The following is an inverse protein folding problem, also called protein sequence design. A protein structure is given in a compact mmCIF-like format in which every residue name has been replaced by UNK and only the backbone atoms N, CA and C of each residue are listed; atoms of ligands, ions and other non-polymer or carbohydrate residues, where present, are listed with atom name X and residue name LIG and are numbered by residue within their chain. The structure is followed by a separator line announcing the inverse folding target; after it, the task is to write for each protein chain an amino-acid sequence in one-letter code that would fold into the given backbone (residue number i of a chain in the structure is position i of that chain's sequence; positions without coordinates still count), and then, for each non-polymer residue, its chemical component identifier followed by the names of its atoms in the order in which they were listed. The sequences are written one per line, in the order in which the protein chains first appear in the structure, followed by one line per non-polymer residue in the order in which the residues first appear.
data_IF_044616993750
#
_entry.id   IF_044616993750
#
_cell.length_a   1.000
_cell.length_b   1.000
_cell.length_c   1.000
_cell.angle_alpha   90.00
_cell.angle_beta   90.00
_cell.angle_gamma   90.00
#
_symmetry.space_group_name_H-M   'P 1'
#
loop_
_entity.id
_entity.type
_entity.pdbx_description
1 polymer ?
#
# COMPACT_ATOMS: atom_id res chain seq x y z
N UNK A 1 -29.90 -0.65 -13.51
CA UNK A 1 -28.37 -0.46 -13.60
C UNK A 1 -27.48 -1.33 -13.19
N UNK A 2 -26.94 -2.38 -13.91
CA UNK A 2 -25.99 -3.11 -13.55
C UNK A 2 -24.53 -2.97 -13.29
N UNK A 3 -24.38 -2.28 -11.58
CA UNK A 3 -23.47 -1.88 -11.12
C UNK A 3 -22.41 -3.14 -11.63
N UNK A 4 -21.17 -3.17 -11.93
CA UNK A 4 -20.31 -3.79 -12.19
C UNK A 4 -19.31 -3.52 -10.91
N UNK A 5 -19.65 -4.40 -9.96
CA UNK A 5 -18.84 -4.55 -8.48
C UNK A 5 -17.64 -4.81 -9.41
N UNK A 6 -16.44 -3.87 -8.84
CA UNK A 6 -15.41 -3.92 -8.79
C UNK A 6 -14.65 -5.35 -8.43
N UNK A 7 -13.94 -6.02 -8.19
CA UNK A 7 -13.42 -6.86 -7.11
C UNK A 7 -12.97 -6.41 -6.21
N UNK A 8 -12.04 -4.96 -7.12
CA UNK A 8 -11.53 -3.98 -4.93
C UNK A 8 -12.76 -3.49 -4.41
N UNK A 9 -13.64 -3.25 -4.88
CA UNK A 9 -14.92 -2.32 -3.92
C UNK A 9 -15.22 -3.51 -2.75
N UNK A 10 -15.13 -4.62 -2.51
CA UNK A 10 -15.23 -5.56 -1.64
C UNK A 10 -13.74 -5.99 -0.80
N UNK A 11 -12.43 -5.59 -1.51
CA UNK A 11 -11.64 -5.69 -1.01
C UNK A 11 -10.65 -5.61 0.04
N UNK A 12 -10.06 -6.04 1.06
CA UNK A 12 -9.55 -5.72 2.32
C UNK A 12 -8.87 -4.28 2.10
N UNK A 13 -8.69 -3.41 3.23
CA UNK A 13 -8.55 -1.87 3.17
C UNK A 13 -6.44 -2.05 2.84
N UNK A 14 -5.96 -3.36 3.24
CA UNK A 14 -4.85 -3.01 3.08
C UNK A 14 -4.19 -3.68 1.22
N UNK A 15 -5.37 -4.21 1.33
CA UNK A 15 -5.36 -4.78 -0.50
C UNK A 15 -5.54 -3.51 -1.69
N UNK A 16 -6.67 -2.99 -1.16
CA UNK A 16 -7.44 -1.60 -1.83
C UNK A 16 -5.48 -0.45 -1.66
N UNK A 17 -5.49 -0.15 -0.60
CA UNK A 17 -4.04 1.04 -0.55
C UNK A 17 -2.85 0.14 -1.69
N UNK A 18 -2.37 -1.22 -1.57
CA UNK A 18 -1.62 -1.77 -2.54
C UNK A 18 -1.72 -1.51 -3.60
N UNK A 19 -3.10 -1.44 -4.28
CA UNK A 19 -3.27 -0.98 -5.38
C UNK A 19 -3.30 0.40 -5.86
N UNK A 20 -3.65 0.98 -5.25
CA UNK A 20 -3.82 2.64 -5.36
C UNK A 20 -1.98 2.78 -5.08
N UNK A 21 -1.29 2.22 -4.61
CA UNK A 21 0.52 2.72 -4.59
C UNK A 21 0.99 2.05 -5.22
N UNK A 22 0.53 1.13 -5.42
CA UNK A 22 1.02 0.58 -7.33
C UNK A 22 1.00 1.41 -8.50
N UNK A 23 -0.32 1.87 -8.52
CA UNK A 23 -1.05 2.69 -10.10
C UNK A 23 -0.47 3.87 -9.68
N UNK A 24 0.17 4.46 -8.12
CA UNK A 24 0.78 5.70 -8.33
C UNK A 24 2.09 5.28 -8.75
N UNK A 25 3.17 4.28 -8.24
CA UNK A 25 4.39 4.37 -8.63
C UNK A 25 4.58 4.16 -10.11
N UNK A 26 3.20 3.53 -10.72
CA UNK A 26 3.48 2.99 -12.30
C UNK A 26 3.26 4.58 -13.13
N UNK A 27 2.46 5.47 -12.22
CA UNK A 27 2.76 6.37 -13.15
C UNK A 27 3.72 7.15 -12.62
N UNK A 28 4.70 6.84 -11.84
CA UNK A 28 5.65 8.11 -12.03
C UNK A 28 7.00 7.29 -12.02
N UNK A 29 6.90 6.42 -13.15
CA UNK A 29 7.90 5.53 -13.71
C UNK A 29 9.14 5.22 -12.72
N UNK A 30 8.67 4.61 -11.23
CA UNK A 30 9.43 4.42 -10.61
C UNK A 30 9.77 2.64 -11.06
N UNK A 31 11.30 2.60 -10.72
CA UNK A 31 11.90 1.58 -11.36
C UNK A 31 11.46 -0.06 -10.10
N UNK A 32 11.13 -1.21 -10.62
CA UNK A 32 10.58 -1.96 -9.18
C UNK A 32 11.61 -1.86 -7.93
N UNK A 33 12.91 -1.98 -8.96
CA UNK A 33 14.04 -2.04 -7.54
C UNK A 33 13.95 -1.22 -6.21
N UNK A 34 13.68 0.05 -6.99
CA UNK A 34 13.86 0.73 -5.94
C UNK A 34 12.20 1.24 -5.51
N UNK A 35 11.29 1.05 -5.96
CA UNK A 35 9.83 0.32 -5.26
C UNK A 35 10.30 -0.20 -4.03
N UNK A 36 11.11 -1.40 -4.23
CA UNK A 36 11.02 -2.39 -3.04
C UNK A 36 11.75 -1.82 -2.24
N UNK A 37 12.78 -1.25 -2.24
CA UNK A 37 13.80 -0.30 -1.17
C UNK A 37 12.82 0.55 -0.41
N UNK A 38 11.87 1.02 -1.29
CA UNK A 38 10.96 2.21 -0.31
C UNK A 38 10.54 1.48 0.62
N UNK A 39 9.28 0.63 0.09
CA UNK A 39 8.42 -0.18 0.48
C UNK A 39 9.63 -0.58 1.82
N UNK A 40 10.37 -1.11 1.70
CA UNK A 40 11.16 -1.41 3.09
C UNK A 40 11.68 -0.68 4.29
N UNK A 41 11.81 0.60 3.39
CA UNK A 41 11.93 1.47 4.70
C UNK A 41 10.28 2.17 5.28
N UNK A 42 9.76 1.77 4.68
CA UNK A 42 7.80 2.47 4.70
C UNK A 42 7.61 1.71 5.90
N UNK A 43 7.53 0.08 5.68
CA UNK A 43 7.13 -1.39 6.38
C UNK A 43 7.98 -0.97 7.68
N UNK A 44 9.03 -0.44 7.71
CA UNK A 44 10.25 -0.75 9.18
C UNK A 44 9.81 0.84 9.85
N UNK A 45 9.11 2.05 9.28
CA UNK A 45 9.23 3.06 9.84
C UNK A 45 7.00 3.05 10.72
N UNK A 46 6.03 2.21 9.72
CA UNK A 46 4.99 1.58 10.39
C UNK A 46 5.34 0.75 11.24
N UNK A 47 6.31 -0.03 11.55
CA UNK A 47 6.40 -1.08 12.52
C UNK A 47 6.91 -0.73 13.95
N UNK A 48 7.57 0.51 13.46
CA UNK A 48 7.99 1.40 14.58
C UNK A 48 7.37 2.28 15.49
N UNK A 49 6.15 2.55 14.12
CA UNK A 49 5.08 3.46 14.87
C UNK A 49 4.05 2.65 15.82
N UNK A 50 3.67 1.05 15.67
CA UNK A 50 3.01 0.25 16.01
C UNK A 50 3.67 -0.03 17.57
N UNK A 51 4.92 -0.44 17.22
CA UNK A 51 5.60 -0.69 18.65
C UNK A 51 5.80 0.63 19.74
N UNK A 52 5.61 1.73 19.43
CA UNK A 52 5.52 3.04 19.86
C UNK A 52 4.29 3.06 20.51
N UNK A 53 3.18 2.97 20.08
CA UNK A 53 1.68 2.82 20.52
C UNK A 53 1.40 1.37 21.28
N UNK A 54 2.33 0.86 21.20
CA UNK A 54 2.19 -0.75 21.84
C UNK A 54 2.67 -0.17 23.94
N UNK A 55 3.61 1.01 23.74
CA UNK A 55 4.63 0.79 25.11
C UNK A 55 3.67 1.99 25.72
N UNK A 56 3.28 2.79 25.00
CA UNK A 56 2.56 3.86 25.80
C UNK A 56 0.28 2.95 26.31
#
# INVERSE_FOLDING_TARGET
MNKKTSPLDDAPQHVKLAVDLIMLLEQNEVVPEDVLKALEIVKQDFSNKIQLEQKT
#
